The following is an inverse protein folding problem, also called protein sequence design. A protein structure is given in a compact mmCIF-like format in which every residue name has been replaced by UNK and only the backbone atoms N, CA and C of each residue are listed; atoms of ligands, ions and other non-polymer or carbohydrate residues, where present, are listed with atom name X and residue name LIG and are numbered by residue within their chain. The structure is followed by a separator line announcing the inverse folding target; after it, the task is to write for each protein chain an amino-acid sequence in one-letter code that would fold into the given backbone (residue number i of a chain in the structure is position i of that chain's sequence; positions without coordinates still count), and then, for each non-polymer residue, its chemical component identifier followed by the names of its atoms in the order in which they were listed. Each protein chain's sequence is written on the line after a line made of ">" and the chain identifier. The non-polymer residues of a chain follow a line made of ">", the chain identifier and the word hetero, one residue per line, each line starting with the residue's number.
data_IF_581793425502
#
_entry.id   IF_581793425502
#
_cell.length_a   1.000
_cell.length_b   1.000
_cell.length_c   1.000
_cell.angle_alpha   90.00
_cell.angle_beta   90.00
_cell.angle_gamma   90.00
#
_symmetry.space_group_name_H-M   'P 1'
#
loop_
_entity.id
_entity.type
_entity.pdbx_description
1 polymer ?
#
# COMPACT_ATOMS: atom_id res chain seq x y z
N UNK A 1 13.01 0.74 -4.33
CA UNK A 1 14.42 0.84 -5.11
C UNK A 1 12.84 2.14 -6.52
N UNK A 2 13.30 3.11 -5.84
CA UNK A 2 12.33 4.43 -6.23
C UNK A 2 12.42 5.13 -7.87
N UNK A 3 12.97 4.97 -8.36
CA UNK A 3 14.00 5.33 -9.73
C UNK A 3 12.15 6.18 -10.30
N UNK A 4 12.37 7.28 -10.40
CA UNK A 4 11.80 8.54 -11.67
C UNK A 4 10.89 9.56 -11.17
N UNK A 5 10.74 9.19 -9.46
CA UNK A 5 10.32 10.07 -8.84
C UNK A 5 10.94 11.62 -9.01
N UNK A 6 12.03 11.57 -7.56
CA UNK A 6 12.74 12.57 -7.85
C UNK A 6 14.16 12.05 -7.71
N UNK A 7 15.41 13.19 -8.15
CA UNK A 7 16.62 12.49 -8.21
C UNK A 7 16.97 12.73 -6.80
N UNK A 8 17.56 11.52 -6.29
CA UNK A 8 17.69 11.86 -5.18
C UNK A 8 19.33 12.36 -4.88
N UNK A 9 19.59 13.07 -3.91
CA UNK A 9 21.47 13.31 -3.56
C UNK A 9 22.15 12.26 -2.54
N UNK A 10 23.22 11.86 -3.11
CA UNK A 10 23.86 11.02 -2.74
C UNK A 10 25.22 11.96 -1.69
N UNK A 11 25.80 10.99 -0.62
CA UNK A 11 26.73 11.64 -0.24
C UNK A 11 28.05 11.77 -1.33
N UNK A 12 28.43 10.40 -2.23
CA UNK A 12 29.04 11.16 -3.50
C UNK A 12 29.27 12.32 -4.41
N UNK A 13 30.75 12.78 -4.26
CA UNK A 13 30.83 13.41 -4.88
C UNK A 13 30.84 13.98 -6.32
N UNK A 14 30.49 14.29 -7.05
CA UNK A 14 30.59 14.10 -8.60
C UNK A 14 31.96 14.12 -8.95
N UNK A 15 32.42 12.80 -9.75
CA UNK A 15 33.83 13.05 -10.92
C UNK A 15 33.10 12.83 -12.31
N UNK A 16 33.33 13.24 -12.97
CA UNK A 16 33.40 13.08 -14.55
C UNK A 16 34.21 11.44 -15.13
N UNK A 17 34.84 11.45 -14.65
CA UNK A 17 35.91 9.94 -14.94
C UNK A 17 36.21 8.99 -13.71
N UNK A 18 35.22 9.35 -12.89
CA UNK A 18 35.69 8.21 -11.92
C UNK A 18 35.05 6.80 -11.88
N UNK A 19 33.50 6.92 -12.25
CA UNK A 19 33.08 5.86 -12.64
C UNK A 19 33.37 5.03 -13.59
N UNK A 20 34.07 5.31 -14.42
CA UNK A 20 34.98 4.73 -15.58
C UNK A 20 35.93 3.88 -15.04
N UNK A 21 36.41 3.87 -14.06
CA UNK A 21 37.87 3.49 -13.76
C UNK A 21 37.66 3.14 -11.74
N UNK A 22 36.48 3.12 -11.52
CA UNK A 22 36.10 2.54 -10.08
C UNK A 22 36.06 1.22 -9.49
N UNK A 23 36.11 0.52 -9.01
CA UNK A 23 35.75 -0.64 -8.39
C UNK A 23 34.39 -0.92 -8.90
N UNK A 24 34.21 -2.02 -9.55
CA UNK A 24 33.19 -2.80 -10.13
C UNK A 24 31.76 -2.63 -8.82
N UNK A 25 32.57 -3.79 -7.70
CA UNK A 25 31.55 -3.55 -6.97
C UNK A 25 32.20 -2.77 -5.38
N UNK A 26 30.64 -1.94 -5.09
CA UNK A 26 30.82 -1.01 -4.12
C UNK A 26 32.15 0.12 -4.07
N UNK A 27 31.57 1.26 -5.52
CA UNK A 27 32.87 1.92 -5.53
C UNK A 27 32.64 3.54 -4.61
N UNK A 28 33.62 3.51 -4.11
CA UNK A 28 33.41 4.83 -2.48
C UNK A 28 33.29 6.33 -3.20
N UNK A 29 32.95 6.33 -4.69
CA UNK A 29 33.39 7.54 -4.66
C UNK A 29 34.98 8.51 -5.21
N UNK A 30 34.95 9.43 -5.70
CA UNK A 30 36.28 10.02 -5.73
C UNK A 30 36.79 10.68 -4.32
N UNK A 31 37.79 9.41 -3.85
CA UNK A 31 38.04 9.89 -2.34
C UNK A 31 39.09 11.02 -2.80
N UNK A 32 39.51 11.95 -1.62
CA UNK A 32 40.54 12.83 -1.43
C UNK A 32 40.10 14.56 -2.33
N UNK A 33 38.72 14.15 -2.84
CA UNK A 33 38.30 15.48 -3.61
C UNK A 33 37.40 16.46 -2.38
N UNK A 34 37.92 17.69 -1.78
CA UNK A 34 37.82 18.30 -0.88
C UNK A 34 35.98 19.37 -2.02
N UNK A 35 35.28 19.03 -1.12
CA UNK A 35 34.10 19.18 -1.80
C UNK A 35 34.54 20.74 -2.20
N UNK A 36 35.73 21.75 -2.11
CA UNK A 36 35.77 22.98 -2.38
C UNK A 36 36.87 23.00 -4.24
N UNK A 37 36.83 21.81 -4.64
CA UNK A 37 37.92 21.32 -5.60
C UNK A 37 37.28 20.96 -6.25
N UNK A 38 35.50 20.74 -6.89
CA UNK A 38 35.20 19.96 -7.88
C UNK A 38 35.49 20.86 -9.24
N UNK A 39 36.28 20.00 -10.06
CA UNK A 39 36.51 21.00 -11.49
C UNK A 39 35.62 20.63 -12.09
N UNK A 40 34.96 21.51 -12.51
CA UNK A 40 34.40 21.91 -14.22
C UNK A 40 35.30 21.43 -15.37
N UNK A 41 34.92 20.69 -16.01
CA UNK A 41 35.23 20.71 -17.37
C UNK A 41 34.08 20.97 -18.89
N UNK A 42 34.16 21.06 -20.12
CA UNK A 42 34.78 22.75 -20.47
C UNK A 42 33.16 23.29 -20.86
N UNK A 43 33.26 24.81 -20.58
CA UNK A 43 32.54 25.40 -21.58
C UNK A 43 30.69 25.69 -20.56
N UNK A 44 30.43 25.63 -19.60
CA UNK A 44 29.11 25.95 -19.44
C UNK A 44 29.13 27.44 -17.88
N UNK A 45 27.90 28.04 -18.29
CA UNK A 45 27.84 28.87 -16.82
C UNK A 45 28.19 28.52 -15.75
N UNK A 46 27.96 27.54 -15.29
CA UNK A 46 27.84 26.45 -13.70
C UNK A 46 29.39 26.14 -13.08
N UNK A 47 30.51 26.68 -13.97
CA UNK A 47 31.45 26.65 -13.41
C UNK A 47 31.66 27.61 -11.50
N UNK A 48 31.18 28.57 -11.61
CA UNK A 48 30.95 29.39 -10.03
C UNK A 48 30.99 28.73 -8.71
N UNK A 49 30.45 27.16 -8.95
CA UNK A 49 29.95 26.54 -7.59
C UNK A 49 30.96 25.35 -7.25
N UNK A 50 31.57 25.30 -6.12
CA UNK A 50 32.70 24.37 -6.09
C UNK A 50 32.35 22.90 -5.72
N UNK A 51 31.27 22.94 -4.71
CA UNK A 51 30.79 21.44 -4.53
C UNK A 51 29.58 20.70 -5.16
N UNK A 52 29.61 19.64 -6.17
CA UNK A 52 28.38 18.82 -6.97
C UNK A 52 28.68 17.85 -6.79
N UNK A 53 27.08 17.28 -5.26
CA UNK A 53 26.77 16.37 -5.23
C UNK A 53 26.59 15.36 -6.57
N UNK A 54 26.45 13.93 -6.50
CA UNK A 54 25.50 12.87 -7.20
C UNK A 54 24.29 13.08 -6.95
N UNK A 55 23.80 13.01 -7.78
CA UNK A 55 22.02 12.62 -7.90
C UNK A 55 21.93 11.16 -8.70
N UNK A 56 21.36 10.26 -8.36
CA UNK A 56 20.69 9.45 -8.70
C UNK A 56 19.57 9.03 -9.08
N UNK A 57 19.19 8.45 -10.08
CA UNK A 57 17.76 7.72 -10.31
C UNK A 57 16.50 8.74 -10.95
N UNK A 58 16.94 9.92 -11.59
CA UNK A 58 15.94 10.15 -12.12
C UNK A 58 15.24 11.23 -11.46
N UNK A 59 13.84 12.00 -12.40
CA UNK A 59 12.55 12.87 -11.86
C UNK A 59 11.89 12.41 -12.49
N UNK A 60 10.35 12.76 -12.09
CA UNK A 60 8.85 12.59 -13.22
C UNK A 60 9.38 13.32 -15.01
N UNK A 61 10.27 14.41 -14.27
CA UNK A 61 10.14 15.44 -15.76
C UNK A 61 11.60 14.93 -16.63
N UNK A 62 11.64 14.22 -16.32
CA UNK A 62 12.81 13.14 -17.01
C UNK A 62 12.19 11.96 -17.98
N UNK A 63 13.33 12.27 -19.05
CA UNK A 63 12.72 10.86 -20.28
C UNK A 63 13.41 9.53 -19.21
N UNK A 64 13.04 8.34 -19.90
CA UNK A 64 12.58 7.08 -18.83
C UNK A 64 14.33 6.66 -19.48
N UNK A 65 15.25 6.86 -20.12
CA UNK A 65 16.40 6.39 -19.91
C UNK A 65 17.30 7.43 -19.05
N UNK A 66 17.28 8.56 -18.44
CA UNK A 66 17.45 9.15 -17.42
C UNK A 66 17.13 9.24 -16.20
N UNK A 67 15.93 7.68 -15.92
CA UNK A 67 15.56 7.63 -14.91
C UNK A 67 16.13 5.81 -14.24
N UNK A 68 17.35 6.07 -14.71
CA UNK A 68 18.09 4.40 -14.59
C UNK A 68 18.90 4.43 -13.13
N UNK A 69 18.87 3.68 -12.44
CA UNK A 69 19.83 3.49 -11.10
C UNK A 69 20.83 3.80 -11.66
N UNK A 70 21.31 3.27 -12.65
CA UNK A 70 22.83 3.63 -13.20
C UNK A 70 23.35 5.09 -13.80
N UNK A 71 22.15 5.71 -14.14
CA UNK A 71 22.30 7.38 -14.64
C UNK A 71 22.67 8.15 -13.15
N UNK A 72 23.74 8.77 -13.36
CA UNK A 72 24.35 9.64 -12.46
C UNK A 72 24.29 11.17 -12.94
N UNK A 73 23.67 12.29 -12.28
CA UNK A 73 23.80 13.37 -12.43
C UNK A 73 24.61 14.55 -11.50
N UNK A 74 24.74 15.57 -11.38
CA UNK A 74 25.38 16.17 -10.45
C UNK A 74 24.50 17.34 -9.84
N UNK A 75 24.37 18.13 -9.03
CA UNK A 75 23.75 19.10 -8.69
C UNK A 75 24.27 20.02 -7.74
N UNK A 76 24.81 21.32 -7.54
CA UNK A 76 25.16 22.01 -6.57
C UNK A 76 24.29 21.82 -5.25
N UNK A 77 23.88 21.21 -4.07
CA UNK A 77 23.54 21.27 -2.92
C UNK A 77 22.79 22.47 -2.23
N UNK A 78 23.30 23.72 -2.56
CA UNK A 78 22.69 24.78 -2.54
C UNK A 78 21.72 25.28 -3.29
N UNK A 79 21.44 24.77 -4.36
CA UNK A 79 20.15 25.41 -4.96
C UNK A 79 19.07 24.58 -4.65
N UNK A 80 17.91 24.19 -4.63
CA UNK A 80 16.53 24.16 -4.08
C UNK A 80 15.93 24.23 -5.44
N UNK A 81 16.13 22.74 -6.18
CA UNK A 81 15.18 22.47 -7.76
C UNK A 81 13.64 21.36 -7.45
N UNK A 82 12.86 21.79 -7.94
CA UNK A 82 11.38 21.51 -7.42
C UNK A 82 11.58 19.44 -8.02
N UNK A 83 12.29 19.53 -8.57
CA UNK A 83 12.81 17.95 -9.05
C UNK A 83 13.66 17.28 -7.98
N UNK A 84 14.25 17.60 -7.52
CA UNK A 84 15.49 16.69 -7.04
C UNK A 84 15.67 17.19 -5.07
N UNK A 85 15.91 16.08 -4.39
CA UNK A 85 15.58 16.53 -2.40
C UNK A 85 16.68 14.87 -1.82
N UNK A 86 16.36 15.35 -0.79
CA UNK A 86 16.85 14.29 0.08
C UNK A 86 15.66 13.66 0.51
N UNK A 87 16.20 12.30 1.15
CA UNK A 87 15.38 11.14 1.66
C UNK A 87 15.70 11.03 3.30
N UNK A 88 15.02 10.58 4.33
CA UNK A 88 15.35 10.36 5.37
C UNK A 88 14.81 8.66 5.54
N UNK A 89 16.67 8.11 5.58
CA UNK A 89 16.36 6.91 5.84
C UNK A 89 16.78 6.37 7.75
N UNK A 90 15.98 6.05 7.97
CA UNK A 90 15.85 5.04 9.58
C UNK A 90 16.98 3.98 9.69
N UNK A 91 17.89 4.24 9.87
CA UNK A 91 18.56 2.63 10.33
C UNK A 91 18.14 2.13 11.96
N UNK A 92 17.88 0.63 11.77
CA UNK A 92 17.22 0.22 13.41
C UNK A 92 18.46 -0.62 13.21
N UNK A 93 19.39 -0.75 14.40
CA UNK A 93 20.55 -1.82 14.99
C UNK A 93 19.41 -2.86 14.90
N UNK A 94 20.14 -3.95 13.65
CA UNK A 94 19.49 -5.25 13.93
C UNK A 94 20.14 -6.04 14.98
N UNK A 95 18.95 -6.98 15.83
CA UNK A 95 19.86 -7.44 17.07
C UNK A 95 20.54 -9.14 16.48
N UNK A 96 21.39 -9.29 17.28
CA UNK A 96 22.34 -10.88 16.59
C UNK A 96 21.54 -11.73 17.22
N UNK A 97 20.88 -12.60 16.10
CA UNK A 97 20.61 -14.10 16.57
C UNK A 97 21.54 -14.98 16.61
N UNK A 98 21.68 -15.87 17.41
CA UNK A 98 22.31 -17.16 17.53
C UNK A 98 21.88 -18.40 16.48
N UNK A 99 21.53 -18.80 16.00
CA UNK A 99 20.92 -20.13 15.46
C UNK A 99 20.55 -20.87 16.48
N UNK A 100 19.21 -21.87 16.25
CA UNK A 100 18.46 -22.60 17.00
C UNK A 100 18.90 -24.02 16.44
N UNK A 101 18.82 -24.81 17.22
CA UNK A 101 19.16 -26.27 17.49
C UNK A 101 18.31 -26.91 16.38
N UNK A 102 18.23 -28.26 15.65
CA UNK A 102 17.73 -29.10 15.10
C UNK A 102 16.51 -29.32 15.48
N UNK A 103 15.42 -29.92 15.30
CA UNK A 103 14.10 -30.32 16.03
C UNK A 103 13.96 -31.25 16.01
N UNK A 104 13.34 -31.93 17.26
CA UNK A 104 12.88 -33.57 17.78
C UNK A 104 11.64 -33.97 17.11
N UNK A 105 11.23 -34.95 16.72
CA UNK A 105 10.06 -35.85 16.20
C UNK A 105 9.86 -35.83 17.81
N UNK A 106 8.20 -36.23 17.36
CA UNK A 106 7.05 -36.52 18.17
C UNK A 106 5.81 -36.28 17.34
N UNK A 107 5.24 -37.48 17.65
CA UNK A 107 4.20 -37.76 16.50
C UNK A 107 2.54 -37.68 18.24
N UNK A 108 1.60 -37.52 17.16
CA UNK A 108 0.34 -37.40 17.93
C UNK A 108 -0.58 -36.91 16.84
N UNK A 109 -2.31 -37.37 17.18
CA UNK A 109 -3.41 -37.58 15.67
C UNK A 109 -4.23 -36.41 15.97
N UNK A 110 -4.67 -36.22 14.67
CA UNK A 110 -5.60 -35.02 14.39
C UNK A 110 -7.24 -34.64 14.71
N UNK A 111 -7.37 -33.47 14.47
CA UNK A 111 -8.56 -33.37 13.21
C UNK A 111 -8.08 -32.48 12.64
N UNK A 112 -8.92 -33.13 11.21
CA UNK A 112 -9.02 -32.28 9.77
C UNK A 112 -9.90 -30.74 9.88
N UNK A 113 -8.73 -29.75 10.00
CA UNK A 113 -8.88 -28.10 9.13
C UNK A 113 -8.18 -27.38 9.70
N UNK A 114 -7.11 -27.40 9.36
CA UNK A 114 -5.78 -26.50 9.48
C UNK A 114 -5.17 -27.00 8.56
N UNK A 115 -4.67 -26.23 7.36
CA UNK A 115 -3.56 -26.15 6.78
C UNK A 115 -2.36 -25.81 8.28
N UNK A 116 -1.17 -26.71 8.44
CA UNK A 116 -0.48 -26.47 9.24
C UNK A 116 0.37 -24.68 9.17
N UNK A 117 0.42 -24.39 9.86
CA UNK A 117 1.50 -22.53 9.71
C UNK A 117 2.65 -23.30 9.13
N UNK A 118 2.94 -23.32 7.40
CA UNK A 118 4.12 -22.19 7.88
C UNK A 118 4.51 -21.43 8.42
N UNK A 119 5.55 -21.24 8.81
CA UNK A 119 6.21 -20.17 9.66
C UNK A 119 5.88 -18.30 9.43
N UNK A 120 5.74 -18.43 8.38
CA UNK A 120 5.47 -17.41 7.59
C UNK A 120 3.88 -16.62 7.48
N UNK A 121 2.71 -17.13 7.90
CA UNK A 121 1.48 -16.38 7.83
C UNK A 121 1.45 -15.77 8.94
N UNK A 122 0.95 -14.84 8.86
CA UNK A 122 0.58 -13.85 9.47
C UNK A 122 -1.15 -13.57 9.67
N UNK A 123 -1.60 -13.92 10.77
CA UNK A 123 -2.93 -13.80 11.37
C UNK A 123 -3.37 -12.38 11.49
N UNK A 124 -4.06 -11.55 10.47
CA UNK A 124 -4.33 -10.01 10.21
C UNK A 124 -5.51 -10.02 10.83
N UNK A 125 -6.45 -10.82 11.34
CA UNK A 125 -7.41 -10.40 12.11
C UNK A 125 -7.28 -10.32 13.79
N UNK A 126 -6.09 -10.75 14.00
CA UNK A 126 -5.31 -11.06 15.66
C UNK A 126 -5.11 -9.74 15.95
N UNK A 127 -4.59 -8.78 14.71
CA UNK A 127 -4.32 -7.50 15.22
C UNK A 127 -4.99 -6.40 15.05
N UNK A 128 -6.41 -7.04 13.98
CA UNK A 128 -7.11 -6.24 14.25
C UNK A 128 -8.00 -5.12 15.43
N UNK A 129 -8.26 -3.98 15.51
CA UNK A 129 -8.51 -3.15 16.76
C UNK A 129 -9.57 -2.67 15.83
N UNK A 130 -10.91 -3.21 16.71
CA UNK A 130 -11.95 -2.34 15.97
C UNK A 130 -12.52 -0.65 15.77
N UNK A 131 -11.95 -0.40 16.86
CA UNK A 131 -11.76 1.12 17.32
C UNK A 131 -10.86 2.15 16.38
N UNK A 132 -9.92 0.76 16.27
CA UNK A 132 -9.04 1.84 15.22
C UNK A 132 -8.78 1.93 13.87
N UNK A 133 -9.12 0.70 13.39
CA UNK A 133 -9.02 -0.24 12.33
C UNK A 133 -10.44 0.31 11.20
N UNK A 134 -11.42 -0.08 12.13
CA UNK A 134 -12.79 0.17 10.95
C UNK A 134 -12.90 1.95 10.83
N UNK A 135 -13.33 1.95 9.49
CA UNK A 135 -13.60 3.12 8.80
C UNK A 135 -14.60 3.79 8.87
N UNK A 136 -15.97 2.78 9.20
CA UNK A 136 -17.12 3.61 9.92
C UNK A 136 -17.68 2.64 10.93
N UNK A 137 -18.32 2.80 11.55
CA UNK A 137 -18.76 2.02 12.76
C UNK A 137 -19.92 1.27 12.23
N UNK A 138 -19.62 -0.10 12.90
CA UNK A 138 -21.04 -1.69 12.14
C UNK A 138 -20.17 -2.65 12.17
N UNK A 139 -18.61 -2.90 12.21
CA UNK A 139 -18.11 -3.67 12.39
C UNK A 139 -18.11 -4.13 14.06
N UNK A 140 -17.94 -5.69 13.77
CA UNK A 140 -17.91 -6.69 15.65
C UNK A 140 -16.62 -7.68 15.18
N UNK A 141 -16.25 -7.77 16.25
CA UNK A 141 -15.28 -8.98 16.57
C UNK A 141 -15.54 -9.66 17.38
N UNK A 142 -15.58 -10.78 17.53
CA UNK A 142 -15.46 -11.99 18.57
C UNK A 142 -14.07 -12.67 18.19
N UNK A 143 -14.52 -14.28 18.91
CA UNK A 143 -13.37 -15.37 18.99
C UNK A 143 -13.11 -16.20 17.28
N UNK A 144 -14.40 -15.83 17.06
CA UNK A 144 -14.97 -16.62 15.86
C UNK A 144 -14.44 -15.33 14.38
N UNK A 145 -14.05 -13.95 14.71
CA UNK A 145 -13.42 -13.78 13.72
C UNK A 145 -14.77 -12.22 13.69
N UNK A 146 -14.60 -11.48 12.53
CA UNK A 146 -15.36 -10.17 12.03
C UNK A 146 -16.53 -10.05 11.14
N UNK A 147 -17.46 -9.64 11.50
CA UNK A 147 -18.07 -9.26 10.36
C UNK A 147 -19.10 -7.62 10.52
N UNK A 148 -20.18 -7.30 9.87
CA UNK A 148 -20.95 -5.77 9.78
C UNK A 148 -22.25 -6.06 9.70
N UNK A 149 -22.53 -5.15 10.72
CA UNK A 149 -23.80 -5.14 11.68
C UNK A 149 -24.56 -5.08 10.31
N UNK A 150 -25.82 -5.39 10.73
CA UNK A 150 -26.71 -5.72 9.04
C UNK A 150 -27.29 -4.17 8.71
N UNK A 151 -27.32 -4.08 8.05
CA UNK A 151 -28.03 -2.85 6.78
C UNK A 151 -26.91 -1.98 6.96
N UNK A 152 -25.44 -2.38 6.78
CA UNK A 152 -24.39 -1.80 6.91
C UNK A 152 -23.67 -1.21 5.26
N UNK A 153 -22.88 -0.08 5.44
CA UNK A 153 -22.05 -0.31 3.88
C UNK A 153 -20.78 0.31 4.29
N UNK A 154 -19.73 -1.05 5.12
CA UNK A 154 -18.66 -0.19 6.36
C UNK A 154 -17.21 -0.85 5.74
N UNK A 155 -16.27 -1.09 6.08
CA UNK A 155 -14.78 -0.85 5.64
C UNK A 155 -14.24 -1.10 6.69
N UNK A 156 -13.25 -1.87 6.30
CA UNK A 156 -11.78 -2.57 7.86
C UNK A 156 -10.72 -2.36 7.34
N UNK A 157 -9.70 -0.99 7.45
CA UNK A 157 -8.79 -1.44 6.70
C UNK A 157 -7.78 -2.17 7.68
N UNK A 158 -7.09 -3.01 7.08
CA UNK A 158 -6.45 -4.63 8.01
C UNK A 158 -5.17 -3.51 8.08
N UNK A 159 -4.33 -4.00 9.66
CA UNK A 159 -3.41 -2.80 10.21
C UNK A 159 -2.15 -3.83 9.40
N UNK A 160 -2.09 -3.57 8.15
CA UNK A 160 -0.26 -3.84 7.74
C UNK A 160 -0.77 -3.19 6.20
N UNK A 161 0.66 -2.65 5.80
CA UNK A 161 0.93 -1.94 4.61
C UNK A 161 1.63 -3.31 4.12
N UNK A 162 1.17 -3.56 2.40
CA UNK A 162 1.52 -4.56 1.28
C UNK A 162 2.28 -3.29 -0.11
N UNK A 163 3.62 -3.76 -0.09
CA UNK A 163 4.30 -3.07 -0.85
C UNK A 163 5.22 -4.11 -2.00
N UNK A 164 4.75 -5.44 -1.85
CA UNK A 164 5.68 -6.26 -2.71
C UNK A 164 4.26 -7.52 -3.41
N UNK A 165 4.60 -8.58 -3.70
CA UNK A 165 3.89 -9.70 -3.93
C UNK A 165 3.20 -10.15 -2.64
N UNK A 166 2.19 -10.92 -2.42
CA UNK A 166 1.60 -11.77 -1.06
C UNK A 166 0.64 -12.61 -1.73
N UNK A 167 0.41 -13.45 -0.50
CA UNK A 167 -0.88 -14.40 -0.69
C UNK A 167 -1.62 -13.70 0.25
N UNK A 168 -2.79 -14.07 0.41
CA UNK A 168 -3.87 -13.88 1.13
C UNK A 168 -4.38 -14.66 1.22
N UNK A 169 -4.79 -15.88 2.81
CA UNK A 169 -5.60 -16.72 2.70
C UNK A 169 -6.70 -16.30 4.06
N UNK A 170 -8.13 -16.49 3.19
CA UNK A 170 -9.30 -16.29 3.98
C UNK A 170 -10.26 -17.43 4.47
N UNK A 171 -10.80 -17.44 5.38
CA UNK A 171 -12.38 -18.39 5.76
C UNK A 171 -13.37 -17.40 5.92
N UNK A 172 -14.43 -17.51 5.14
CA UNK A 172 -15.44 -16.73 4.96
C UNK A 172 -16.94 -17.10 5.19
N UNK A 173 -17.40 -16.96 6.08
CA UNK A 173 -19.02 -17.85 6.44
C UNK A 173 -19.95 -16.93 5.56
N UNK A 174 -20.57 -17.45 4.31
CA UNK A 174 -21.48 -16.43 4.08
C UNK A 174 -23.24 -16.66 4.97
N UNK A 175 -23.41 -15.97 5.41
CA UNK A 175 -24.52 -16.08 6.69
C UNK A 175 -25.57 -15.82 6.15
N UNK A 176 -26.34 -15.43 4.66
CA UNK A 176 -27.37 -15.16 4.49
C UNK A 176 -26.77 -15.01 2.71
N UNK A 177 -28.45 -15.37 1.89
CA UNK A 177 -28.31 -15.27 0.61
C UNK A 177 -28.70 -13.66 0.44
N UNK A 178 -28.38 -12.62 -0.15
CA UNK A 178 -28.38 -11.56 -0.45
C UNK A 178 -28.11 -11.11 -2.02
N UNK A 179 -28.78 -9.58 -2.26
CA UNK A 179 -27.55 -9.41 -3.11
C UNK A 179 -26.97 -8.49 -3.04
N UNK A 180 -26.00 -8.34 -1.96
CA UNK A 180 -25.06 -7.85 -1.49
C UNK A 180 -23.75 -8.17 -2.20
N UNK A 181 -22.74 -7.22 -1.66
CA UNK A 181 -21.52 -7.42 -1.83
C UNK A 181 -20.42 -7.53 -0.86
N UNK A 182 -19.43 -8.90 -0.63
CA UNK A 182 -18.47 -8.59 0.06
C UNK A 182 -16.89 -7.86 -0.81
N UNK A 183 -16.39 -6.87 -0.14
CA UNK A 183 -15.29 -7.33 -1.42
C UNK A 183 -13.68 -7.24 -0.43
N UNK A 184 -12.42 -7.66 -0.70
CA UNK A 184 -11.05 -7.36 -0.38
C UNK A 184 -10.44 -5.75 -1.17
N UNK A 185 -10.52 -4.90 -0.60
CA UNK A 185 -9.33 -4.03 -0.80
C UNK A 185 -7.30 -4.64 -1.21
N UNK A 186 -7.15 -4.55 -2.28
CA UNK A 186 -6.16 -5.30 -2.37
C UNK A 186 -4.61 -4.28 -3.10
N UNK A 187 -3.55 -3.83 -2.45
CA UNK A 187 -2.03 -3.18 -3.07
C UNK A 187 -2.30 -3.94 -4.26
N UNK A 188 -2.08 -3.01 -5.23
CA UNK A 188 -0.76 -4.06 -6.61
C UNK A 188 -0.08 -2.99 -7.32
N UNK A 189 0.68 -2.91 -6.30
CA UNK A 189 1.99 -1.76 -6.61
C UNK A 189 1.66 -0.66 -6.47
N UNK A 190 1.24 0.54 -7.10
CA UNK A 190 1.24 1.63 -6.75
C UNK A 190 -0.32 1.88 -7.23
N UNK A 191 -1.49 0.51 -7.11
CA UNK A 191 -2.57 0.62 -7.54
C UNK A 191 -3.09 -0.09 -6.75
N UNK A 192 -4.64 -0.32 -6.90
CA UNK A 192 -5.26 -1.14 -5.63
C UNK A 192 -6.54 -1.91 -6.28
N UNK A 193 -6.97 -3.06 -6.00
CA UNK A 193 -7.65 -3.62 -6.79
C UNK A 193 -8.99 -3.83 -6.20
N UNK A 194 -10.60 -3.62 -5.95
CA UNK A 194 -11.80 -4.38 -5.66
C UNK A 194 -12.05 -5.79 -6.15
N UNK A 195 -11.67 -6.78 -4.94
CA UNK A 195 -11.94 -8.33 -5.55
C UNK A 195 -13.25 -8.46 -4.33
N UNK A 196 -14.80 -7.87 -5.33
CA UNK A 196 -15.85 -8.18 -5.00
C UNK A 196 -16.09 -9.64 -4.88
N UNK A 197 -17.08 -10.21 -3.83
CA UNK A 197 -17.58 -11.64 -4.62
C UNK A 197 -19.09 -11.51 -3.89
N UNK A 198 -20.07 -12.15 -4.88
CA UNK A 198 -21.56 -12.17 -4.58
C UNK A 198 -22.25 -10.77 -5.17
N UNK A 199 -21.73 -9.89 -5.80
CA UNK A 199 -22.40 -8.60 -6.36
C UNK A 199 -23.93 -9.72 -6.86
N UNK A 200 -25.13 -8.91 -6.74
CA UNK A 200 -26.18 -9.51 -7.50
C UNK A 200 -26.46 -10.64 -6.75
N UNK A 201 -25.92 -11.20 -5.73
CA UNK A 201 -25.90 -12.74 -5.42
C UNK A 201 -25.35 -13.84 -6.35
N UNK A 202 -24.40 -13.27 -7.71
CA UNK A 202 -23.86 -14.08 -8.17
C UNK A 202 -22.32 -13.48 -8.77
N UNK A 203 -21.82 -12.81 -8.54
CA UNK A 203 -21.06 -11.83 -9.75
C UNK A 203 -19.95 -11.99 -8.60
N UNK A 204 -18.57 -11.96 -9.38
CA UNK A 204 -17.64 -12.09 -9.05
C UNK A 204 -16.45 -11.58 -9.81
N UNK A 205 -15.81 -10.42 -9.38
CA UNK A 205 -14.83 -9.69 -10.38
C UNK A 205 -13.69 -8.83 -9.54
N UNK A 206 -12.84 -8.21 -10.31
CA UNK A 206 -12.01 -7.48 -9.87
C UNK A 206 -12.88 -6.15 -10.51
N UNK A 207 -13.24 -5.65 -9.27
CA UNK A 207 -14.53 -4.54 -9.64
C UNK A 207 -13.87 -3.36 -10.68
N UNK A 208 -14.78 -2.70 -11.16
CA UNK A 208 -13.90 -1.16 -12.16
C UNK A 208 -12.46 -1.67 -12.47
N UNK A 209 -12.41 -2.90 -12.98
CA UNK A 209 -11.34 -3.11 -14.24
C UNK A 209 -11.78 -2.34 -15.87
N UNK A 210 -10.91 -1.80 -15.76
CA UNK A 210 -10.99 -0.69 -16.91
C UNK A 210 -12.30 0.05 -17.08
N UNK A 211 -12.66 0.22 -16.13
CA UNK A 211 -13.47 1.07 -15.76
C UNK A 211 -15.02 -0.16 -15.51
N UNK A 212 -15.16 -1.15 -15.77
CA UNK A 212 -16.07 -1.92 -16.13
C UNK A 212 -16.69 -2.62 -14.69
N UNK A 213 -17.90 -2.38 -14.58
CA UNK A 213 -18.45 -3.15 -13.19
C UNK A 213 -18.21 -4.55 -12.87
N UNK A 214 -18.18 -4.66 -11.91
CA UNK A 214 -17.85 -6.93 -11.34
C UNK A 214 -19.51 -7.23 -12.10
N UNK A 215 -20.90 -6.71 -12.12
CA UNK A 215 -21.87 -7.19 -12.67
C UNK A 215 -22.02 -7.51 -14.16
N UNK A 216 -20.92 -6.03 -15.13
CA UNK A 216 -21.06 -5.95 -16.67
C UNK A 216 -20.15 -6.96 -17.52
N UNK A 217 -21.02 -7.60 -18.69
CA UNK A 217 -20.71 -8.28 -19.46
C UNK A 217 -19.21 -8.14 -20.18
N UNK A 218 -19.09 -7.12 -20.08
CA UNK A 218 -17.61 -6.60 -20.37
C UNK A 218 -15.97 -6.87 -19.65
N UNK A 219 -16.25 -6.81 -18.27
CA UNK A 219 -15.18 -7.03 -17.24
C UNK A 219 -14.76 -8.13 -17.67
N UNK A 220 -13.85 -8.32 -18.07
CA UNK A 220 -13.00 -10.02 -18.41
C UNK A 220 -12.85 -10.28 -16.88
N UNK A 221 -12.72 -10.06 -15.74
CA UNK A 221 -12.52 -10.59 -14.91
C UNK A 221 -13.99 -11.56 -14.00
N UNK A 222 -14.68 -10.90 -14.66
CA UNK A 222 -16.18 -11.47 -14.26
C UNK A 222 -16.53 -13.13 -14.33
N UNK A 223 -16.83 -13.54 -13.29
CA UNK A 223 -16.86 -15.11 -12.89
C UNK A 223 -18.92 -15.35 -12.09
N UNK A 224 -19.36 -15.91 -12.61
CA UNK A 224 -20.83 -15.74 -12.31
C UNK A 224 -20.89 -17.29 -11.52
N UNK A 225 -21.15 -17.35 -10.13
CA UNK A 225 -21.31 -18.56 -9.36
C UNK A 225 -22.10 -18.16 -7.90
N UNK A 226 -22.99 -18.77 -7.73
CA UNK A 226 -24.17 -18.36 -6.51
C UNK A 226 -22.95 -19.14 -5.42
N UNK A 227 -23.05 -18.18 -3.95
CA UNK A 227 -22.41 -18.25 -2.59
C UNK A 227 -23.80 -18.65 -1.86
N UNK A 228 -23.59 -20.03 -1.46
CA UNK A 228 -24.40 -20.78 -0.66
C UNK A 228 -24.43 -20.32 0.75
N UNK A 229 -25.76 -19.98 1.41
CA UNK A 229 -25.87 -19.48 2.82
C UNK A 229 -25.67 -20.78 3.88
N UNK A 230 -24.99 -20.03 4.94
CA UNK A 230 -24.22 -21.24 5.94
C UNK A 230 -23.23 -22.03 5.32
N UNK A 231 -22.86 -21.91 4.26
CA UNK A 231 -21.71 -22.74 3.91
C UNK A 231 -20.17 -21.20 4.17
N UNK A 232 -19.12 -22.07 4.85
CA UNK A 232 -17.64 -21.32 4.72
C UNK A 232 -17.01 -21.53 2.95
N UNK A 233 -16.60 -20.77 2.77
CA UNK A 233 -15.61 -20.85 1.93
C UNK A 233 -13.81 -20.46 2.05
N UNK A 234 -13.61 -21.09 1.67
CA UNK A 234 -11.64 -21.12 1.87
C UNK A 234 -11.29 -20.20 0.31
N UNK A 235 -10.77 -18.74 0.42
CA UNK A 235 -10.45 -17.97 -0.32
C UNK A 235 -8.34 -17.93 -0.38
N UNK A 236 -8.68 -18.56 -1.45
CA UNK A 236 -6.92 -18.47 -1.83
C UNK A 236 -6.45 -17.05 -2.58
N UNK A 237 -5.88 -16.01 -2.47
CA UNK A 237 -5.80 -15.02 -3.54
C UNK A 237 -4.32 -14.91 -3.30
N UNK A 238 -3.33 -14.62 -5.03
CA UNK A 238 -2.38 -14.34 -4.90
C UNK A 238 -1.74 -12.95 -5.35
N UNK A 239 -1.27 -12.15 -5.54
CA UNK A 239 -0.90 -10.85 -6.25
C UNK A 239 0.49 -11.16 -6.39
N UNK A 240 1.11 -10.94 -7.73
CA UNK A 240 2.52 -10.74 -7.88
C UNK A 240 2.98 -9.75 -8.87
N UNK A 241 3.77 -8.98 -8.26
CA UNK A 241 4.45 -7.87 -9.20
C UNK A 241 5.40 -8.10 -10.28
N UNK A 242 5.25 -8.42 -11.32
CA UNK A 242 6.04 -8.69 -12.17
C UNK A 242 7.12 -7.77 -12.71
N UNK A 243 6.49 -6.34 -13.24
CA UNK A 243 7.34 -5.40 -13.17
C UNK A 243 6.40 -4.13 -12.94
N UNK A 244 7.14 -2.81 -13.37
CA UNK A 244 5.98 -1.59 -13.38
C UNK A 244 4.64 -1.28 -13.76
N UNK A 245 4.69 -2.04 -15.10
CA UNK A 245 3.66 -2.31 -16.14
C UNK A 245 2.63 -3.46 -16.14
N UNK A 246 3.21 -4.22 -14.91
CA UNK A 246 2.58 -6.00 -15.16
C UNK A 246 2.24 -6.41 -13.69
N UNK A 247 0.95 -6.68 -13.21
CA UNK A 247 1.25 -7.39 -12.27
C UNK A 247 0.09 -8.54 -12.71
N UNK A 248 0.12 -9.72 -11.95
CA UNK A 248 -0.68 -11.00 -12.19
C UNK A 248 -1.55 -11.02 -10.65
N UNK A 249 -2.86 -11.45 -11.31
CA UNK A 249 -3.90 -11.87 -9.74
C UNK A 249 -4.53 -13.29 -9.71
N UNK A 250 -4.49 -14.12 -9.47
CA UNK A 250 -4.86 -15.26 -8.91
C UNK A 250 -5.82 -15.26 -7.98
N UNK A 251 -6.63 -15.95 -8.25
CA UNK A 251 -8.07 -16.23 -6.81
C UNK A 251 -8.57 -17.41 -7.00
N UNK A 252 -8.65 -18.28 -5.98
CA UNK A 252 -9.37 -19.44 -6.07
C UNK A 252 -10.53 -19.61 -4.95
N UNK A 253 -11.49 -20.47 -4.71
CA UNK A 253 -12.61 -20.52 -3.29
C UNK A 253 -13.14 -21.85 -3.96
N UNK A 254 -12.30 -22.63 -2.69
CA UNK A 254 -12.23 -23.67 -2.32
C UNK A 254 -11.68 -24.32 -3.13
N UNK A 255 -10.96 -24.26 -3.48
CA UNK A 255 -9.79 -24.73 -4.89
C UNK A 255 -10.15 -24.21 -6.32
N UNK A 256 -11.07 -23.68 -6.07
CA UNK A 256 -11.72 -23.61 -7.97
C UNK A 256 -11.33 -22.62 -8.06
N UNK A 257 -10.89 -22.69 -9.64
CA UNK A 257 -10.30 -21.13 -9.76
C UNK A 257 -11.82 -20.38 -9.64
N UNK A 258 -11.52 -18.87 -9.52
CA UNK A 258 -12.33 -17.91 -9.34
C UNK A 258 -12.02 -16.66 -10.07
N UNK A 259 -10.34 -16.27 -10.35
CA UNK A 259 -9.88 -14.89 -10.89
C UNK A 259 -8.94 -15.38 -11.49
N UNK A 260 -8.03 -15.35 -12.58
CA UNK A 260 -7.17 -15.59 -13.51
C UNK A 260 -6.80 -13.72 -14.18
N UNK A 261 -6.40 -12.75 -13.76
CA UNK A 261 -6.39 -11.35 -14.24
C UNK A 261 -4.50 -11.41 -14.51
N UNK A 262 -4.03 -10.83 -15.52
CA UNK A 262 -2.51 -10.55 -15.69
C UNK A 262 -2.49 -8.74 -16.53
N UNK A 263 -2.33 -7.99 -15.96
CA UNK A 263 -2.16 -6.58 -16.78
C UNK A 263 -1.66 -5.33 -16.48
N UNK A 264 -2.17 -3.98 -16.59
CA UNK A 264 -1.16 -3.01 -16.14
C UNK A 264 -2.15 -2.78 -15.00
N UNK A 265 -1.57 -2.57 -14.24
CA UNK A 265 -2.32 -2.21 -12.66
C UNK A 265 -3.09 -1.07 -13.00
N UNK A 266 -2.71 -0.23 -13.84
CA UNK A 266 -3.44 1.36 -13.96
C UNK A 266 -4.86 0.90 -14.92
N UNK A 267 -5.39 -0.16 -15.17
CA UNK A 267 -6.69 -0.80 -15.18
C UNK A 267 -7.50 -1.20 -13.87
N UNK A 268 -6.89 -1.14 -12.84
CA UNK A 268 -7.01 -1.20 -11.47
C UNK A 268 -7.70 -0.28 -11.06
N UNK A 269 -9.09 -0.25 -10.29
CA UNK A 269 -9.47 0.94 -9.56
C UNK A 269 -10.12 0.40 -7.90
N UNK A 270 -10.30 1.17 -7.64
CA UNK A 270 -11.21 1.43 -6.70
C UNK A 270 -12.68 2.12 -6.58
N UNK A 271 -13.58 1.18 -6.10
CA UNK A 271 -15.02 2.20 -5.91
C UNK A 271 -14.49 3.42 -5.32
N UNK A 272 -15.52 5.01 -5.21
CA UNK A 272 -15.45 6.09 -4.61
C UNK A 272 -15.23 6.02 -3.38
N UNK A 273 -15.75 5.10 -2.28
CA UNK A 273 -15.59 4.54 -0.86
C UNK A 273 -14.42 3.94 -0.37
N UNK A 274 -12.90 4.49 -1.10
CA UNK A 274 -11.55 3.82 -0.33
C UNK A 274 -11.02 5.40 -0.19
N UNK A 275 -11.24 6.10 0.74
CA UNK A 275 -10.46 7.34 1.80
C UNK A 275 -9.62 6.39 2.22
N UNK A 276 -8.33 6.13 2.40
CA UNK A 276 -7.42 4.92 3.37
C UNK A 276 -6.08 4.79 2.82
N UNK A 277 -5.36 5.08 3.80
CA UNK A 277 -4.20 5.03 3.78
C UNK A 277 -3.36 4.11 2.70
N UNK A 278 -2.75 4.53 1.81
CA UNK A 278 -2.06 4.22 0.77
C UNK A 278 -1.60 2.41 1.18
N UNK A 279 -1.56 1.62 0.29
CA UNK A 279 -0.75 0.19 0.36
C UNK A 279 -1.50 -0.55 1.71
N UNK A 280 -3.07 -0.20 2.03
CA UNK A 280 -3.27 -1.20 3.02
C UNK A 280 -3.83 -2.08 1.94
N UNK A 281 -4.36 -3.07 2.99
CA UNK A 281 -5.13 -3.95 2.74
C UNK A 281 -6.68 -3.97 3.03
N UNK A 282 -7.70 -4.30 3.02
CA UNK A 282 -8.71 -3.79 3.73
C UNK A 282 -9.90 -4.86 3.03
N UNK A 283 -10.96 -4.92 4.24
CA UNK A 283 -12.14 -5.76 3.92
C UNK A 283 -13.29 -4.76 3.60
N UNK A 284 -14.56 -5.38 2.99
CA UNK A 284 -15.77 -4.23 2.88
C UNK A 284 -17.02 -4.80 2.88
N UNK A 285 -18.21 -4.75 3.76
CA UNK A 285 -19.32 -5.30 3.42
C UNK A 285 -20.49 -4.36 3.29
N UNK A 286 -20.91 -4.98 1.97
CA UNK A 286 -22.43 -3.72 1.75
C UNK A 286 -23.65 -4.26 2.28
N UNK A 287 -24.16 -3.03 1.98
CA UNK A 287 -25.41 -2.78 3.04
C UNK A 287 -26.26 -4.33 3.26
N UNK A 288 -26.66 -5.01 1.72
CA UNK A 288 -27.07 -6.51 2.34
C UNK A 288 -26.32 -7.83 1.90
N UNK A 289 -25.31 -7.52 2.45
CA UNK A 289 -24.62 -8.91 2.50
C UNK A 289 -24.28 -9.40 4.06
N UNK A 290 -24.51 -10.34 3.95
CA UNK A 290 -24.24 -10.85 5.37
C UNK A 290 -22.96 -11.89 5.45
N UNK A 291 -21.73 -11.68 5.80
CA UNK A 291 -20.98 -12.50 6.14
C UNK A 291 -19.85 -12.34 6.84
N UNK A 292 -19.31 -12.99 7.92
CA UNK A 292 -18.10 -13.52 9.10
C UNK A 292 -17.03 -13.94 8.41
N UNK A 293 -15.52 -12.96 7.93
CA UNK A 293 -14.26 -13.40 8.09
C UNK A 293 -13.96 -14.08 8.93
N UNK A 294 -14.00 -15.44 9.30
CA UNK A 294 -13.07 -16.28 10.62
C UNK A 294 -11.58 -16.45 10.51
N UNK A 295 -11.29 -16.46 9.24
CA UNK A 295 -9.75 -16.34 9.00
C UNK A 295 -9.21 -14.57 7.87
N UNK A 296 -8.27 -14.19 7.66
CA UNK A 296 -7.80 -13.94 7.03
C UNK A 296 -6.22 -13.57 7.54
N UNK A 297 -4.96 -14.22 6.74
CA UNK A 297 -3.68 -14.60 6.63
C UNK A 297 -3.14 -14.08 6.09
N UNK A 298 -1.95 -13.52 5.98
CA UNK A 298 -0.99 -13.04 5.00
C UNK A 298 0.35 -13.53 5.17
N UNK A 299 0.80 -13.69 3.88
CA UNK A 299 2.09 -14.52 3.56
C UNK A 299 2.60 -13.35 2.42
N UNK A 300 4.10 -12.62 2.72
CA UNK A 300 4.57 -11.71 1.64
C UNK A 300 5.60 -12.68 0.62
N UNK A 301 5.67 -12.88 -0.55
CA UNK A 301 6.21 -13.18 -1.57
C UNK A 301 7.61 -12.90 -1.52
N UNK A 302 8.27 -11.98 -0.40
CA UNK A 302 9.59 -11.16 -0.75
C UNK A 302 9.59 -10.65 0.35
N UNK A 303 9.70 -9.15 0.90
CA UNK A 303 10.19 -8.02 1.78
C UNK A 303 9.25 -8.31 2.81
N UNK A 304 9.80 -8.05 4.25
CA UNK A 304 9.48 -8.34 5.64
C UNK A 304 8.46 -7.43 5.40
N UNK A 305 6.95 -7.91 6.23
CA UNK A 305 5.99 -6.91 6.92
C UNK A 305 5.99 -5.49 7.40
N UNK A 306 5.88 -4.44 6.59
CA UNK A 306 5.62 -3.00 7.17
C UNK A 306 4.54 -2.74 8.11
N UNK A 307 4.18 -3.00 9.11
CA UNK A 307 2.96 -2.76 9.71
C UNK A 307 2.62 -1.28 9.91
N UNK A 308 1.48 -0.81 9.53
CA UNK A 308 1.07 0.27 9.90
C UNK A 308 1.27 1.29 11.18
N UNK A 309 1.55 2.29 11.17
CA UNK A 309 2.61 3.24 12.35
C UNK A 309 0.93 3.65 12.84
N UNK A 310 0.99 3.44 14.51
CA UNK A 310 -0.14 3.72 15.35
C UNK A 310 -0.32 5.10 15.21
N UNK A 311 -1.45 5.60 14.30
CA UNK A 311 -2.27 6.60 14.41
C UNK A 311 -2.86 6.85 15.49
N UNK A 312 -1.90 7.85 16.52
CA UNK A 312 -2.79 8.41 17.61
C UNK A 312 -3.73 9.63 16.72
N UNK A 313 -4.76 9.42 17.59
CA UNK A 313 -6.23 9.99 16.61
C UNK A 313 -5.84 11.72 16.87
N UNK A 314 -5.86 12.26 15.74
CA UNK A 314 -6.02 13.93 16.32
C UNK A 314 -7.20 14.10 16.85
N UNK A 315 -7.17 14.77 18.19
CA UNK A 315 -8.08 15.60 18.71
C UNK A 315 -8.87 16.47 17.72
N UNK A 316 -10.19 16.58 17.46
CA UNK A 316 -11.35 16.96 16.80
C UNK A 316 -10.79 18.88 18.03
N UNK A 317 -9.84 19.56 16.96
CA UNK A 317 -10.29 20.99 17.90
C UNK A 317 -11.37 21.75 17.71
N UNK A 318 -12.06 21.26 18.05
CA UNK A 318 -13.07 22.26 18.62
C UNK A 318 -13.40 23.43 17.62
N UNK A 319 -13.87 23.60 16.56
CA UNK A 319 -15.22 24.48 15.83
C UNK A 319 -15.42 25.15 16.80
N UNK A 320 -15.62 25.85 17.70
CA UNK A 320 -16.42 27.65 18.20
C UNK A 320 -16.08 28.40 18.79
N UNK A 321 -14.98 29.50 18.12
CA UNK A 321 -15.25 30.80 18.49
C UNK A 321 -14.61 31.87 17.57
N UNK A 322 -15.16 32.29 17.25
CA UNK A 322 -15.54 33.71 15.98
C UNK A 322 -16.47 34.58 16.33
N UNK A 323 -17.08 35.12 17.76
CA UNK A 323 -18.37 35.99 17.54
C UNK A 323 -18.08 36.93 16.12
N UNK A 324 -19.13 36.86 15.60
CA UNK A 324 -19.77 38.06 14.76
C UNK A 324 -20.16 38.98 15.55
N UNK A 325 -19.45 40.40 16.01
CA UNK A 325 -19.76 41.41 16.09
C UNK A 325 -20.53 42.43 14.77
N UNK A 326 -21.87 41.94 14.42
CA UNK A 326 -22.62 43.37 14.05
C UNK A 326 -22.72 44.05 15.08
N UNK A 327 -22.06 45.41 14.02
CA UNK A 327 -22.54 47.16 14.55
C UNK A 327 -23.34 47.48 13.67
N UNK A 328 -25.11 47.79 14.12
CA UNK A 328 -25.85 48.28 13.84
C UNK A 328 -25.23 50.14 14.51
N UNK A 329 -25.31 50.56 13.24
CA UNK A 329 -25.13 52.27 12.99
C UNK A 329 -26.67 52.95 13.20
N UNK A 330 -26.97 54.17 14.13
CA UNK A 330 -27.51 54.52 14.29
C UNK A 330 -27.70 56.00 15.30
N UNK A 331 -27.05 57.01 15.23
CA UNK A 331 -27.12 58.45 15.80
C UNK A 331 -27.47 58.85 17.63
N UNK A 332 -26.81 59.38 17.45
CA UNK A 332 -27.01 60.73 17.78
C UNK A 332 -25.53 61.87 18.69
N UNK A 333 -26.19 62.90 18.17
CA UNK A 333 -25.23 64.33 18.76
C UNK A 333 -24.77 63.98 20.50
N UNK A 334 -23.86 64.76 20.53
CA UNK A 334 -23.46 65.92 21.35
C UNK A 334 -22.02 66.19 22.25
N UNK A 335 -21.62 67.67 21.74
CA UNK A 335 -21.15 68.61 22.59
C UNK A 335 -20.40 68.15 23.98
N UNK A 336 -18.95 68.29 24.53
CA UNK A 336 -18.47 69.37 24.75
C UNK A 336 -17.10 69.06 25.30
N UNK A 337 -16.06 70.29 25.38
CA UNK A 337 -15.19 70.82 25.39
C UNK A 337 -13.87 69.54 25.42
#
# INVERSE_FOLDING_TARGET
>A
DMHGNVWEFCEDVYGIDYYKNSPIDDPPGPGGIDPGDVVGGRTDLFARTKAKLVRRGGSWRNKAEASRSAVRYFSDPRYGYFDFGFRLALSIDAPKFNAPPPPSTSTDKEPKHAIPPDDDWIDLLSLVDIERDALEPGWRKDENGVWAAEGTDVRLALPVEVRGGYELLSNIVVEARDSGAMAFNIPVGSNRAELILGVLGKYHALHLLAGQAAHSSKNKSRVERTLETGKAYELHLRVQLIDLDSAEIVATLDDMPLISWRGDPKDLSLSAPWDGPANRLGLRVGRYKRVRWESVQLRLLGDEPEFAPHSQKIPNSSLNDSEGKTTNSTEVEASNR
#
